data_IF_554728613319
#
_entry.id   IF_554728613319
#
_cell.length_a   1.000
_cell.length_b   1.000
_cell.length_c   1.000
_cell.angle_alpha   90.00
_cell.angle_beta   90.00
_cell.angle_gamma   90.00
#
_symmetry.space_group_name_H-M   'P 1'
#
loop_
_entity.id
_entity.type
_entity.pdbx_description
1 polymer ?
#
# COMPACT_ATOMS: atom_id res chain seq x y z
N UNK A 1 -5.52 -8.97 -4.27
CA UNK A 1 -5.00 -7.32 -5.12
C UNK A 1 -5.22 -6.64 -6.19
N UNK A 2 -4.94 -7.57 -7.38
CA UNK A 2 -5.38 -7.65 -8.86
C UNK A 2 -7.25 -6.89 -9.26
N UNK A 3 -8.01 -7.68 -8.88
CA UNK A 3 -9.21 -7.60 -8.62
C UNK A 3 -9.63 -5.90 -8.18
N UNK A 4 -8.91 -5.58 -6.51
CA UNK A 4 -9.39 -4.29 -6.61
C UNK A 4 -8.05 -2.95 -7.82
N UNK A 5 -7.79 -3.29 -8.13
CA UNK A 5 -6.96 -2.59 -9.14
C UNK A 5 -8.19 -2.30 -10.10
N UNK A 6 -9.01 -2.88 -10.58
CA UNK A 6 -10.13 -2.91 -12.09
C UNK A 6 -9.16 -2.71 -13.05
N UNK A 7 -8.95 -3.58 -13.71
CA UNK A 7 -7.79 -3.41 -14.60
C UNK A 7 -8.52 -2.89 -15.92
N UNK A 8 -10.27 -3.19 -16.00
CA UNK A 8 -11.25 -2.84 -17.12
C UNK A 8 -10.87 -1.84 -17.88
N UNK A 9 -9.80 -1.13 -17.69
CA UNK A 9 -9.92 0.21 -18.22
C UNK A 9 -8.18 0.13 -18.84
N UNK A 10 -8.03 -1.19 -19.43
CA UNK A 10 -6.48 -1.37 -20.47
C UNK A 10 -5.69 -0.19 -20.14
N UNK A 11 -6.16 0.62 -21.51
CA UNK A 11 -4.50 1.68 -21.45
C UNK A 11 -4.82 2.97 -20.00
N UNK A 12 -5.77 3.27 -19.47
CA UNK A 12 -5.30 3.85 -18.09
C UNK A 12 -4.69 2.59 -17.19
N UNK A 13 -4.62 1.25 -17.48
CA UNK A 13 -4.53 0.59 -15.82
C UNK A 13 -2.78 0.22 -16.80
N UNK A 14 -2.25 0.56 -17.55
CA UNK A 14 -1.48 0.39 -18.69
C UNK A 14 -0.40 1.59 -18.01
N UNK A 15 -1.25 2.72 -18.11
CA UNK A 15 -0.12 4.81 -18.25
C UNK A 15 0.36 4.63 -16.71
N UNK A 16 -1.02 3.90 -15.75
CA UNK A 16 -0.36 3.87 -14.35
C UNK A 16 -0.18 2.95 -12.96
N UNK A 17 0.27 1.62 -14.28
CA UNK A 17 1.06 0.79 -13.25
C UNK A 17 2.50 0.43 -13.03
N UNK A 18 2.92 1.84 -13.11
CA UNK A 18 4.25 1.49 -12.14
C UNK A 18 4.34 1.17 -10.87
N UNK A 19 3.40 1.88 -10.35
CA UNK A 19 3.00 1.09 -8.26
C UNK A 19 2.90 -0.26 -8.40
N UNK A 20 2.62 -1.08 -9.67
CA UNK A 20 1.68 -2.39 -9.31
C UNK A 20 3.09 -2.90 -9.50
N UNK A 21 3.98 -2.57 -10.13
CA UNK A 21 5.26 -3.55 -10.98
C UNK A 21 6.55 -3.15 -9.99
N UNK A 22 6.16 -2.29 -9.39
CA UNK A 22 7.07 -2.33 -8.17
C UNK A 22 6.90 -3.04 -7.06
N UNK A 23 5.69 -2.65 -6.55
CA UNK A 23 5.26 -3.85 -4.98
C UNK A 23 4.76 -4.74 -5.22
N UNK A 24 4.70 -5.27 -7.04
CA UNK A 24 4.92 -7.32 -7.04
C UNK A 24 6.22 -7.52 -7.25
N UNK A 25 6.92 -6.78 -8.24
CA UNK A 25 8.46 -7.08 -7.96
C UNK A 25 8.94 -7.58 -6.40
N UNK A 26 9.03 -6.25 -5.71
CA UNK A 26 9.07 -6.14 -4.13
C UNK A 26 8.25 -7.57 -3.18
N UNK A 27 7.35 -7.71 -3.66
CA UNK A 27 6.62 -9.01 -3.27
C UNK A 27 7.11 -10.14 -3.41
N UNK A 28 7.56 -10.26 -4.49
CA UNK A 28 7.83 -11.73 -5.49
C UNK A 28 9.54 -11.79 -5.29
N UNK A 29 10.02 -10.75 -4.30
CA UNK A 29 11.44 -10.71 -4.37
C UNK A 29 11.28 -11.38 -2.88
N UNK A 30 10.85 -10.64 -2.17
CA UNK A 30 10.31 -11.08 -0.49
C UNK A 30 9.68 -13.03 -0.21
N UNK A 31 8.89 -12.82 -1.53
CA UNK A 31 8.17 -14.64 -1.23
C UNK A 31 9.45 -15.58 -1.63
N UNK A 32 10.10 -14.71 -2.50
CA UNK A 32 11.84 -15.69 -2.95
C UNK A 32 12.61 -15.81 -2.01
N UNK A 33 12.79 -14.94 -1.70
CA UNK A 33 14.21 -14.74 -0.55
C UNK A 33 13.89 -14.55 0.95
N UNK A 34 12.36 -15.16 1.19
CA UNK A 34 12.28 -14.80 2.54
C UNK A 34 12.76 -14.92 3.82
N UNK A 35 13.29 -16.69 3.40
CA UNK A 35 14.02 -16.88 5.15
C UNK A 35 15.07 -16.45 4.96
N UNK A 36 16.05 -16.14 3.53
CA UNK A 36 17.39 -15.05 3.64
C UNK A 36 16.99 -13.93 4.41
N UNK A 37 15.94 -12.91 3.98
CA UNK A 37 15.99 -11.62 4.16
C UNK A 37 15.50 -11.57 5.56
N UNK A 38 14.74 -12.93 6.45
CA UNK A 38 14.25 -13.27 8.00
C UNK A 38 15.71 -13.10 8.50
N UNK A 39 16.44 -13.83 7.91
CA UNK A 39 17.85 -14.68 8.56
C UNK A 39 19.04 -12.92 9.09
N UNK A 40 18.38 -12.41 8.01
CA UNK A 40 19.52 -11.26 7.83
C UNK A 40 18.88 -9.92 8.34
N UNK A 41 17.77 -9.71 8.74
CA UNK A 41 17.21 -8.97 9.08
C UNK A 41 16.90 -7.85 7.68
N UNK A 42 16.94 -7.82 7.15
CA UNK A 42 17.27 -7.44 5.45
C UNK A 42 15.87 -6.47 5.38
N UNK A 43 14.95 -6.62 5.78
CA UNK A 43 13.51 -5.88 5.72
C UNK A 43 13.50 -4.38 5.53
N UNK A 44 14.54 -3.70 6.30
CA UNK A 44 14.87 -2.02 6.42
C UNK A 44 15.34 -1.91 4.78
N UNK A 45 16.10 -2.25 4.27
CA UNK A 45 17.16 -1.88 3.54
C UNK A 45 15.94 -2.12 1.97
N UNK A 46 15.31 -3.10 2.14
CA UNK A 46 14.10 -4.05 1.14
C UNK A 46 13.30 -3.18 1.11
N UNK A 47 12.66 -2.08 2.43
CA UNK A 47 11.62 -2.09 2.30
C UNK A 47 12.51 -0.04 1.66
N UNK A 48 13.20 0.14 2.23
CA UNK A 48 14.16 1.66 1.89
C UNK A 48 14.13 1.65 0.22
N UNK A 49 14.48 0.81 -0.51
CA UNK A 49 14.62 0.52 -2.00
C UNK A 49 13.71 0.57 -2.69
N UNK A 50 12.49 -0.50 -1.93
CA UNK A 50 11.08 -0.49 -2.34
C UNK A 50 10.43 1.29 -2.73
N UNK A 51 10.83 1.97 -1.79
CA UNK A 51 10.19 3.32 -1.36
C UNK A 51 11.32 4.33 -2.45
N UNK A 52 12.30 4.19 -2.36
CA UNK A 52 12.94 4.61 -3.95
C UNK A 52 12.69 4.71 -4.97
N UNK A 53 12.87 3.15 -5.09
CA UNK A 53 12.08 2.45 -6.83
C UNK A 53 10.53 3.19 -6.81
N UNK A 54 9.62 3.14 -6.00
CA UNK A 54 8.45 4.00 -5.66
C UNK A 54 8.57 5.13 -6.34
N UNK A 55 9.33 5.86 -5.48
CA UNK A 55 9.60 7.74 -5.77
C UNK A 55 9.78 7.31 -7.18
N UNK A 56 10.89 6.75 -7.66
CA UNK A 56 11.36 7.19 -9.34
C UNK A 56 10.99 7.12 -10.18
N UNK A 57 9.93 5.60 -9.98
CA UNK A 57 8.76 5.55 -11.22
C UNK A 57 7.18 6.02 -10.74
N UNK A 58 6.86 6.52 -9.81
CA UNK A 58 5.32 6.81 -9.73
C UNK A 58 5.11 8.65 -9.27
N UNK A 59 3.84 9.23 -9.88
CA UNK A 59 3.87 10.41 -9.50
C UNK A 59 2.61 10.34 -8.96
N UNK A 60 2.64 10.21 -7.54
CA UNK A 60 1.85 9.78 -6.72
C UNK A 60 0.43 9.18 -7.24
N UNK A 61 0.36 8.18 -8.48
CA UNK A 61 -0.55 7.48 -8.65
C UNK A 61 -0.90 6.59 -7.36
N UNK A 62 -0.21 5.32 -7.12
CA UNK A 62 -0.97 4.66 -5.69
C UNK A 62 0.27 4.04 -5.27
N UNK A 63 1.29 4.76 -4.70
CA UNK A 63 2.41 4.57 -4.08
C UNK A 63 2.17 3.86 -2.71
N UNK A 64 0.79 3.83 -2.01
CA UNK A 64 1.02 2.66 -0.90
C UNK A 64 0.99 1.36 -1.10
N UNK A 65 0.39 0.89 -2.58
CA UNK A 65 0.47 -0.68 -2.93
C UNK A 65 1.92 -1.00 -2.89
N UNK A 66 2.76 -0.55 -3.38
CA UNK A 66 4.32 -0.87 -3.34
C UNK A 66 4.95 -1.06 -1.50
N UNK A 67 4.39 -0.10 -0.59
CA UNK A 67 4.48 -0.35 1.18
C UNK A 67 3.55 -1.67 1.42
N UNK A 68 2.42 -1.40 1.30
CA UNK A 68 1.14 -1.99 1.62
C UNK A 68 1.55 -3.48 1.66
N UNK A 69 1.28 -3.65 0.31
CA UNK A 69 1.11 -5.75 -0.09
C UNK A 69 2.32 -6.08 0.52
N UNK A 70 3.92 -5.86 0.16
CA UNK A 70 4.98 -6.43 0.96
C UNK A 70 4.99 -6.68 2.25
N UNK A 71 4.36 -5.32 3.26
CA UNK A 71 4.08 -5.42 4.80
C UNK A 71 3.11 -6.44 5.14
N UNK A 72 1.58 -6.78 4.30
CA UNK A 72 0.69 -7.60 4.27
C UNK A 72 1.30 -9.60 4.62
N UNK A 73 2.41 -9.37 3.65
CA UNK A 73 3.05 -10.49 3.48
C UNK A 73 3.92 -10.88 4.08
N UNK A 74 4.88 -9.57 4.83
CA UNK A 74 5.35 -9.94 6.47
C UNK A 74 4.70 -10.87 7.35
N UNK A 75 3.63 -9.89 7.46
CA UNK A 75 2.52 -10.40 8.69
C UNK A 75 1.96 -11.39 8.49
N UNK A 76 1.69 -11.92 7.58
CA UNK A 76 1.28 -13.60 7.32
C UNK A 76 2.10 -14.91 7.20
N UNK A 77 3.55 -14.01 6.85
CA UNK A 77 4.59 -15.10 6.41
C UNK A 77 5.30 -15.24 8.10
N UNK A 78 5.41 -14.00 9.10
CA UNK A 78 5.97 -14.16 10.30
C UNK A 78 4.90 -14.41 11.81
N UNK A 79 5.50 -15.11 12.55
CA UNK A 79 4.87 -15.76 13.61
C UNK A 79 5.29 -15.04 14.62
N UNK A 80 5.95 -13.97 14.76
CA UNK A 80 5.84 -13.34 16.01
C UNK A 80 5.10 -12.82 17.08
N UNK A 81 6.03 -12.54 18.37
CA UNK A 81 4.31 -11.50 19.28
C UNK A 81 4.11 -10.18 18.43
N UNK A 82 3.03 -9.34 18.51
CA UNK A 82 2.66 -8.43 18.43
C UNK A 82 3.38 -7.16 18.70
N UNK A 83 4.22 -6.69 19.60
CA UNK A 83 4.77 -6.33 20.23
C UNK A 83 6.38 -5.83 18.70
N UNK A 84 6.78 -7.03 18.61
CA UNK A 84 7.95 -7.02 17.21
C UNK A 84 7.48 -6.98 16.14
N UNK A 85 6.11 -7.67 15.81
CA UNK A 85 5.73 -7.43 14.18
C UNK A 85 5.22 -5.72 14.55
N UNK A 86 4.86 -4.82 15.77
CA UNK A 86 4.64 -3.87 15.36
C UNK A 86 5.61 -2.83 15.11
N UNK A 87 6.59 -3.13 16.14
CA UNK A 87 7.60 -2.37 15.66
C UNK A 87 8.71 -2.47 14.24
N UNK A 88 8.65 -4.00 13.67
CA UNK A 88 9.06 -4.30 12.30
C UNK A 88 8.37 -3.48 10.98
N UNK A 89 6.63 -3.22 11.76
CA UNK A 89 6.09 -2.93 10.48
C UNK A 89 6.24 -1.26 10.58
N UNK A 90 6.19 -0.55 11.75
CA UNK A 90 6.56 0.90 11.70
C UNK A 90 7.99 1.11 11.29
N UNK A 91 9.04 0.34 11.77
CA UNK A 91 10.39 0.49 10.88
C UNK A 91 10.62 0.53 9.43
N UNK A 92 9.84 -0.37 9.03
CA UNK A 92 9.75 -0.76 7.46
C UNK A 92 8.91 0.33 6.99
N UNK A 93 7.82 1.06 7.23
CA UNK A 93 7.00 1.79 6.82
C UNK A 93 7.90 2.98 6.48
N UNK A 94 8.79 3.32 8.24
CA UNK A 94 9.59 4.11 7.95
C UNK A 94 10.80 4.89 6.97
N UNK A 95 11.20 3.36 7.03
CA UNK A 95 12.52 3.25 5.88
C UNK A 95 11.94 3.15 4.30
N UNK A 96 10.68 3.15 4.03
CA UNK A 96 9.92 3.37 2.76
C UNK A 96 9.78 4.66 2.69
N UNK A 97 9.18 5.01 3.56
CA UNK A 97 9.29 6.36 3.49
C UNK A 97 10.30 7.29 3.08
N UNK A 98 11.49 7.22 3.90
CA UNK A 98 12.57 7.93 3.42
C UNK A 98 13.40 7.49 2.17
N UNK A 99 13.32 5.90 1.87
CA UNK A 99 13.51 5.92 0.86
C UNK A 99 13.04 7.00 -0.91
N UNK A 100 11.31 7.27 -0.39
CA UNK A 100 10.39 8.01 -0.89
C UNK A 100 10.71 9.40 -0.80
N UNK A 101 11.47 10.22 0.28
CA UNK A 101 11.61 11.32 0.27
C UNK A 101 13.11 11.93 -0.24
N UNK A 102 14.49 10.80 0.31
CA UNK A 102 15.56 11.05 -0.34
C UNK A 102 15.18 11.30 -1.82
N UNK A 103 14.48 10.44 -2.62
CA UNK A 103 14.67 10.31 -4.20
C UNK A 103 13.57 11.49 -4.33
N UNK A 104 13.25 11.94 -4.10
CA UNK A 104 12.46 12.89 -4.33
C UNK A 104 13.39 14.08 -4.31
N UNK A 105 14.26 14.32 -3.17
CA UNK A 105 14.98 15.40 -2.74
C UNK A 105 15.90 15.20 -3.60
N UNK A 106 16.77 14.05 -3.82
CA UNK A 106 17.36 14.31 -4.95
C UNK A 106 17.29 14.63 -6.09
N UNK A 107 16.32 14.13 -7.41
CA UNK A 107 15.36 14.80 -7.86
C UNK A 107 15.70 16.48 -8.25
N UNK A 108 15.00 16.71 -6.84
CA UNK A 108 15.03 18.11 -6.67
C UNK A 108 16.47 19.08 -6.95
N UNK A 109 17.52 18.08 -6.17
CA UNK A 109 18.84 19.06 -6.05
C UNK A 109 19.26 18.65 -7.37
N UNK A 110 19.38 17.57 -8.01
CA UNK A 110 19.55 17.37 -9.47
C UNK A 110 19.27 18.42 -10.26
N UNK A 111 17.73 18.58 -10.50
CA UNK A 111 17.16 19.50 -11.18
C UNK A 111 17.57 20.82 -11.14
N UNK A 112 17.89 21.06 -10.02
CA UNK A 112 18.47 22.37 -9.57
C UNK A 112 19.63 23.00 -10.05
N UNK A 113 20.56 22.35 -9.86
CA UNK A 113 22.32 22.18 -10.24
C UNK A 113 21.91 22.21 -11.87
N UNK A 114 21.44 21.51 -12.35
CA UNK A 114 21.45 21.65 -13.63
C UNK A 114 20.69 22.64 -14.93
N UNK A 115 19.49 22.80 -14.31
CA UNK A 115 19.01 24.18 -14.61
C UNK A 115 19.50 25.50 -13.95
N UNK A 116 20.14 25.59 -13.08
CA UNK A 116 20.82 26.92 -12.34
C UNK A 116 19.44 27.46 -11.68
N UNK A 117 18.16 26.79 -11.15
CA UNK A 117 17.32 27.41 -10.64
C UNK A 117 16.98 26.65 -9.49
N UNK A 118 16.03 27.69 -8.58
CA UNK A 118 15.87 27.05 -7.15
C UNK A 118 14.54 25.90 -7.24
N UNK A 119 14.69 25.00 -7.73
CA UNK A 119 13.29 24.30 -8.58
C UNK A 119 12.61 23.51 -6.60
N UNK A 120 13.86 23.44 -5.77
CA UNK A 120 13.68 22.76 -4.58
C UNK A 120 11.99 23.49 -3.83
N UNK A 121 12.11 25.07 -3.58
CA UNK A 121 11.05 25.77 -3.22
C UNK A 121 9.80 25.64 -4.25
N UNK A 122 9.49 25.16 -5.26
CA UNK A 122 8.90 25.27 -6.47
C UNK A 122 7.80 23.82 -6.04
N UNK A 123 8.75 22.94 -6.01
CA UNK A 123 8.37 21.40 -5.52
C UNK A 123 7.97 21.66 -4.45
N UNK A 124 8.50 21.99 -3.17
CA UNK A 124 7.51 22.29 -1.95
C UNK A 124 6.21 22.51 -1.83
N UNK A 125 6.16 24.18 -2.73
CA UNK A 125 5.20 24.58 -2.53
C UNK A 125 4.02 23.59 -3.45
N UNK A 126 4.63 22.86 -4.77
CA UNK A 126 3.64 21.90 -4.81
C UNK A 126 2.82 20.72 -4.10
N UNK A 127 3.94 20.46 -3.31
CA UNK A 127 3.79 18.90 -1.97
C UNK A 127 2.69 19.75 -1.36
N UNK A 128 2.88 20.68 -0.86
CA UNK A 128 1.98 21.65 0.26
C UNK A 128 1.01 21.56 -0.19
N UNK A 129 0.31 21.90 -2.03
CA UNK A 129 -1.15 21.78 -2.70
C UNK A 129 -1.56 20.87 -2.89
N UNK A 130 -0.60 19.51 -3.10
CA UNK A 130 -1.06 18.35 -3.21
C UNK A 130 -1.65 18.07 -2.02
N UNK A 131 -0.85 18.00 -0.44
CA UNK A 131 -2.17 18.24 0.42
C UNK A 131 -2.64 18.80 1.28
N UNK A 132 -3.04 19.86 0.29
CA UNK A 132 -3.87 20.62 1.10
C UNK A 132 -5.21 20.37 0.98
N UNK A 133 -6.40 20.93 1.67
CA UNK A 133 -7.67 20.80 1.28
C UNK A 133 -8.67 21.52 0.35
N UNK A 134 -7.57 22.28 -0.94
CA UNK A 134 -7.99 23.23 -1.43
C UNK A 134 -7.94 22.74 -2.67
N UNK A 135 -8.97 23.27 -3.21
CA UNK A 135 -9.37 22.36 -5.01
C UNK A 135 -9.72 23.92 -5.60
N UNK A 136 -8.82 24.55 -6.84
CA UNK A 136 -8.94 25.47 -7.07
C UNK A 136 -9.51 26.66 -5.96
N UNK A 137 -10.65 27.82 -6.20
CA UNK A 137 -11.69 28.24 -5.02
C UNK A 137 -12.66 27.96 -4.03
N UNK A 138 -12.18 26.14 -3.80
CA UNK A 138 -13.55 25.39 -3.20
C UNK A 138 -12.47 24.99 -2.22
N UNK A 139 -12.72 25.04 -0.31
CA UNK A 139 -12.39 24.00 0.60
C UNK A 139 -12.89 22.92 0.34
N UNK A 140 -11.97 21.95 0.04
CA UNK A 140 -12.54 20.18 0.38
C UNK A 140 -12.72 19.75 1.99
N UNK A 141 -13.28 19.13 2.14
CA UNK A 141 -12.72 18.33 3.32
C UNK A 141 -12.29 17.05 3.04
N UNK A 142 -11.10 16.76 3.87
CA UNK A 142 -10.30 15.50 3.87
C UNK A 142 -11.07 14.39 3.50
N UNK A 143 -12.28 14.08 4.77
CA UNK A 143 -12.94 13.27 4.32
C UNK A 143 -13.63 12.79 3.62
N UNK A 144 -14.05 13.90 2.48
CA UNK A 144 -14.37 13.80 1.12
C UNK A 144 -13.48 13.19 -0.20
N UNK A 145 -12.19 13.32 -0.03
CA UNK A 145 -11.63 12.87 -0.73
C UNK A 145 -11.42 11.65 -0.60
N UNK A 146 -11.79 10.90 0.81
CA UNK A 146 -11.62 9.64 1.17
C UNK A 146 -12.92 9.18 0.38
N UNK A 147 -13.85 9.82 0.67
CA UNK A 147 -15.04 9.06 0.67
C UNK A 147 -15.06 9.03 -1.33
N UNK A 148 -14.73 10.03 -1.72
CA UNK A 148 -14.52 10.30 -3.22
C UNK A 148 -14.02 8.89 -4.24
N UNK A 149 -12.51 7.95 -3.59
CA UNK A 149 -11.76 7.03 -3.90
C UNK A 149 -12.96 5.84 -3.50
N UNK A 150 -13.46 5.83 -2.21
CA UNK A 150 -14.25 4.80 -2.21
C UNK A 150 -15.33 4.56 -3.30
N UNK A 151 -15.70 5.81 -3.68
CA UNK A 151 -17.35 5.99 -4.48
C UNK A 151 -16.69 5.04 -5.87
N UNK A 152 -15.35 4.94 -6.36
CA UNK A 152 -15.61 4.41 -7.63
C UNK A 152 -15.63 2.61 -7.56
N UNK A 153 -16.03 2.24 -6.09
CA UNK A 153 -16.25 0.73 -5.98
C UNK A 153 -17.39 0.40 -5.91
N UNK A 154 -18.51 1.65 -6.12
CA UNK A 154 -19.49 1.43 -5.89
C UNK A 154 -20.54 1.20 -7.44
N UNK A 155 -20.05 0.84 -8.19
CA UNK A 155 -20.47 0.26 -9.06
C UNK A 155 -20.86 -1.48 -9.59
N UNK A 156 -21.09 -2.02 -10.58
CA UNK A 156 -21.01 -3.08 -10.33
C UNK A 156 -20.37 -4.46 -9.61
N UNK A 157 -19.42 -4.02 -10.63
CA UNK A 157 -18.12 -4.69 -10.39
C UNK A 157 -17.09 -4.71 -8.59
N UNK A 158 -17.36 -3.35 -8.29
CA UNK A 158 -16.85 -3.32 -6.86
C UNK A 158 -18.17 -4.12 -6.21
N UNK A 159 -19.00 -3.75 -6.38
CA UNK A 159 -19.92 -4.48 -4.94
C UNK A 159 -20.11 -5.94 -5.59
N UNK A 160 -19.88 -6.48 -6.43
CA UNK A 160 -19.86 -7.54 -6.97
C UNK A 160 -18.55 -8.21 -6.04
N UNK A 161 -17.40 -7.55 -6.16
CA UNK A 161 -16.27 -7.57 -5.48
C UNK A 161 -16.22 -7.51 -4.23
N UNK A 162 -17.07 -6.95 -3.46
CA UNK A 162 -17.56 -6.56 -2.33
C UNK A 162 -17.89 -7.66 -2.00
N UNK A 163 -19.37 -8.46 -2.31
CA UNK A 163 -19.90 -9.49 -2.00
C UNK A 163 -19.07 -11.00 -1.70
N UNK A 164 -18.77 -11.06 -3.01
CA UNK A 164 -17.80 -11.81 -2.82
C UNK A 164 -16.58 -11.84 -1.67
N UNK A 165 -15.98 -10.94 -0.98
CA UNK A 165 -15.22 -10.69 -0.46
C UNK A 165 -15.78 -11.07 0.98
N UNK A 166 -17.30 -10.51 1.16
CA UNK A 166 -17.68 -10.66 2.49
C UNK A 166 -18.12 -11.86 2.63
N UNK A 167 -18.22 -12.56 1.75
CA UNK A 167 -18.87 -14.20 1.30
C UNK A 167 -17.74 -15.06 1.72
N UNK A 168 -16.59 -14.93 1.16
CA UNK A 168 -15.69 -15.59 1.75
C UNK A 168 -15.16 -15.69 2.63
N UNK A 169 -15.02 -14.53 3.61
CA UNK A 169 -14.65 -14.06 4.83
C UNK A 169 -15.98 -14.51 5.83
N UNK A 170 -17.15 -14.76 5.03
CA UNK A 170 -17.97 -15.10 6.31
C UNK A 170 -18.14 -16.62 6.09
N UNK A 171 -18.27 -16.84 5.21
CA UNK A 171 -17.84 -18.89 4.95
C UNK A 171 -16.64 -19.04 5.93
N UNK A 172 -15.12 -18.75 5.54
CA UNK A 172 -14.26 -19.07 6.46
C UNK A 172 -14.57 -18.85 8.36
N UNK A 173 -15.24 -17.44 8.31
CA UNK A 173 -15.52 -17.68 9.78
C UNK A 173 -16.33 -18.63 10.61
N UNK A 174 -17.49 -19.29 9.86
CA UNK A 174 -18.65 -20.51 9.99
C UNK A 174 -17.54 -21.60 10.28
N UNK A 175 -16.63 -21.70 9.25
CA UNK A 175 -15.74 -23.42 9.12
C UNK A 175 -14.26 -23.42 9.91
N UNK A 176 -14.19 -21.57 10.41
CA UNK A 176 -12.71 -21.76 11.26
C UNK A 176 -12.72 -20.77 12.41
N UNK A 177 -14.41 -20.83 13.48
CA UNK A 177 -14.44 -19.74 14.20
C UNK A 177 -13.77 -20.24 15.55
N UNK A 178 -12.43 -20.92 16.10
CA UNK A 178 -11.80 -20.82 16.73
C UNK A 178 -10.42 -20.88 16.65
N UNK A 179 -10.17 -19.97 15.26
CA UNK A 179 -8.16 -20.06 15.13
C UNK A 179 -7.75 -18.56 14.81
N UNK A 180 -8.65 -17.81 14.46
CA UNK A 180 -8.57 -16.49 14.54
C UNK A 180 -7.33 -15.67 15.16
N UNK A 181 -5.88 -15.67 14.70
CA UNK A 181 -5.24 -14.99 15.55
C UNK A 181 -5.71 -13.46 15.42
N UNK A 182 -6.11 -13.05 16.54
CA UNK A 182 -6.40 -11.70 16.92
C UNK A 182 -5.25 -10.69 16.83
N UNK A 183 -4.11 -10.93 17.13
CA UNK A 183 -3.13 -10.25 17.00
C UNK A 183 -2.64 -9.66 15.44
N UNK A 184 -2.24 -10.50 14.56
CA UNK A 184 -2.57 -10.34 13.30
C UNK A 184 -3.43 -9.52 12.72
N UNK A 185 -4.54 -10.60 13.02
CA UNK A 185 -5.81 -9.46 12.41
C UNK A 185 -5.90 -7.69 12.51
N UNK A 186 -5.03 -7.60 13.74
CA UNK A 186 -5.14 -6.04 14.02
C UNK A 186 -4.21 -5.45 13.40
N UNK A 187 -2.97 -6.24 13.39
CA UNK A 187 -1.84 -5.82 12.53
C UNK A 187 -2.33 -5.71 10.74
N UNK A 188 -2.92 -6.53 10.32
CA UNK A 188 -3.50 -6.38 9.10
C UNK A 188 -4.43 -5.47 9.06
N UNK A 189 -5.64 -5.06 10.00
CA UNK A 189 -6.24 -3.87 9.75
C UNK A 189 -5.41 -2.15 10.22
N UNK A 190 -4.54 -2.32 10.67
CA UNK A 190 -4.00 -1.64 10.65
C UNK A 190 -3.01 -0.90 9.02
N UNK A 191 -2.66 -2.00 8.37
CA UNK A 191 -1.70 -1.84 6.92
C UNK A 191 -3.26 -1.33 6.18
N UNK A 192 -4.25 -2.12 6.22
CA UNK A 192 -5.66 -1.90 5.77
C UNK A 192 -6.20 -0.35 6.06
N UNK A 193 -6.00 0.60 6.83
CA UNK A 193 -5.52 1.64 7.45
C UNK A 193 -4.67 2.80 6.61
N UNK A 194 -3.97 1.86 6.01
CA UNK A 194 -2.71 3.06 5.22
C UNK A 194 -3.13 3.49 3.98
N UNK A 195 -3.80 2.79 3.42
CA UNK A 195 -4.82 4.10 2.39
C UNK A 195 -5.64 5.61 2.41
N UNK A 196 -6.23 4.99 3.03
CA UNK A 196 -7.14 6.19 4.01
C UNK A 196 -6.06 7.16 4.53
N UNK A 197 -5.02 6.61 5.13
CA UNK A 197 -3.89 7.77 5.83
C UNK A 197 -3.64 8.49 4.77
N UNK A 198 -3.42 7.84 3.31
CA UNK A 198 -2.54 8.26 2.70
C UNK A 198 -3.89 9.27 1.80
N UNK A 199 -5.38 9.05 2.04
CA UNK A 199 -5.76 10.32 0.66
C UNK A 199 -5.99 11.36 2.11
N UNK A 200 -6.35 11.02 3.11
CA UNK A 200 -6.15 12.41 4.37
C UNK A 200 -4.86 13.10 4.27
N UNK A 201 -4.17 12.93 4.32
CA UNK A 201 -2.68 13.77 3.93
C UNK A 201 -2.55 14.03 2.79
N UNK A 202 -3.24 13.37 1.74
CA UNK A 202 -2.73 14.15 0.00
C UNK A 202 -3.83 14.03 -0.63
N UNK A 203 -4.55 15.00 0.05
CA UNK A 203 -6.50 15.28 0.40
C UNK A 203 -6.57 15.90 -1.49
N UNK A 204 -5.68 17.37 -1.59
CA UNK A 204 -5.98 17.41 -2.76
C UNK A 204 -5.85 16.67 -4.25
N UNK A 205 -4.68 16.01 -4.27
CA UNK A 205 -4.23 15.31 -4.71
C UNK A 205 -5.43 13.34 -5.12
N UNK A 206 -5.85 13.58 -4.16
CA UNK A 206 -6.54 12.36 -3.98
C UNK A 206 -8.25 12.52 -4.26
N UNK A 207 -8.28 13.86 -4.11
CA UNK A 207 -9.95 14.19 -4.66
C UNK A 207 -9.93 14.56 -6.26
N UNK A 208 -8.77 15.33 -6.49
CA UNK A 208 -8.52 15.52 -7.98
C UNK A 208 -8.84 14.48 -8.65
N UNK A 209 -7.76 13.46 -8.31
CA UNK A 209 -7.23 12.47 -9.11
C UNK A 209 -8.14 10.68 -8.75
N UNK A 210 -9.04 10.85 -7.69
CA UNK A 210 -9.85 9.80 -7.78
C UNK A 210 -9.77 8.31 -8.40
N UNK A 211 -9.77 9.27 -9.74
CA UNK A 211 -10.29 7.90 -10.59
C UNK A 211 -9.11 6.62 -11.12
N UNK A 212 -7.65 7.20 -10.57
CA UNK A 212 -6.45 6.37 -10.44
C UNK A 212 -6.26 6.26 -8.75
N UNK A 213 -6.12 7.06 -7.87
CA UNK A 213 -5.44 6.93 -6.43
C UNK A 213 -6.14 6.00 -5.91
N UNK A 214 -7.81 5.49 -6.08
CA UNK A 214 -8.31 4.70 -5.56
C UNK A 214 -7.79 3.17 -5.37
N UNK A 215 -7.05 2.71 -6.62
CA UNK A 215 -6.21 1.78 -6.28
C UNK A 215 -5.48 1.59 -5.33
N UNK A 216 -4.85 2.67 -4.86
CA UNK A 216 -4.43 2.50 -3.44
C UNK A 216 -5.09 1.65 -2.20
N UNK A 217 -6.37 1.29 -2.12
CA UNK A 217 -7.55 0.41 -1.28
C UNK A 217 -7.48 -0.83 -1.91
N UNK A 218 -6.66 -1.36 -3.18
CA UNK A 218 -5.88 -2.72 -3.10
C UNK A 218 -5.51 -3.70 -1.80
N UNK A 219 -5.00 -2.52 -1.66
CA UNK A 219 -4.02 -2.88 0.13
C UNK A 219 -5.01 -3.56 0.63
N UNK A 220 -6.00 -2.90 1.29
CA UNK A 220 -7.31 -2.74 1.66
C UNK A 220 -7.54 -4.04 1.99
N UNK A 221 -8.22 -3.95 0.55
CA UNK A 221 -8.63 -5.47 0.30
C UNK A 221 -7.87 -7.06 0.43
N UNK A 222 -6.38 -6.44 -0.01
CA UNK A 222 -5.68 -7.32 0.23
C UNK A 222 -5.81 -7.81 1.48
N UNK A 223 -5.26 -7.10 2.75
CA UNK A 223 -5.10 -7.40 3.74
C UNK A 223 -6.26 -7.91 4.59
N UNK A 224 -7.67 -7.25 4.21
CA UNK A 224 -8.59 -8.05 4.85
C UNK A 224 -8.77 -9.72 4.34
N UNK A 225 -8.26 -9.41 2.51
CA UNK A 225 -8.66 -11.30 2.49
C UNK A 225 -7.29 -11.91 3.00
N UNK A 226 -6.33 -11.28 3.46
CA UNK A 226 -5.50 -12.24 4.64
C UNK A 226 -5.70 -12.32 5.96
N UNK A 227 -6.66 -11.48 6.10
CA UNK A 227 -7.23 -12.31 7.57
C UNK A 227 -7.53 -13.49 7.77
N UNK A 228 -8.38 -14.34 6.58
CA UNK A 228 -8.40 -15.29 7.07
C UNK A 228 -7.28 -16.32 6.56
N UNK A 229 -5.95 -15.89 6.68
CA UNK A 229 -5.20 -17.24 6.54
C UNK A 229 -4.12 -16.91 7.98
N UNK A 230 -4.60 -16.07 8.52
CA UNK A 230 -3.88 -15.87 9.88
C UNK A 230 -4.53 -17.18 10.83
N UNK A 231 -5.60 -17.49 10.70
CA UNK A 231 -6.01 -18.84 11.51
C UNK A 231 -5.71 -20.00 11.26
N UNK A 232 -5.02 -20.63 9.88
CA UNK A 232 -4.33 -21.88 9.79
C UNK A 232 -3.57 -22.59 10.51
N UNK A 233 -3.78 -24.14 11.29
CA UNK A 233 -2.63 -24.45 12.23
C UNK A 233 -1.64 -24.39 10.77
N UNK A 234 -0.38 -23.92 11.16
CA UNK A 234 0.70 -24.88 9.93
C UNK A 234 1.18 -26.07 9.80
N UNK A 235 0.64 -26.64 8.73
CA UNK A 235 1.15 -28.50 8.38
C UNK A 235 2.31 -28.11 8.77
N UNK A 236 2.64 -28.81 9.82
CA UNK A 236 3.92 -29.53 9.80
C UNK A 236 3.71 -30.67 9.27
N UNK A 237 4.34 -30.78 8.32
CA UNK A 237 4.26 -31.80 7.85
C UNK A 237 4.62 -32.40 5.78
N UNK A 238 5.38 -30.69 5.29
CA UNK A 238 5.70 -31.02 3.65
C UNK A 238 6.71 -30.73 3.07
N UNK A 239 7.79 -30.96 4.50
CA UNK A 239 9.17 -30.52 3.80
C UNK A 239 10.28 -32.46 4.27
N UNK A 240 9.15 -33.47 4.46
CA UNK A 240 10.28 -34.87 4.56
C UNK A 240 9.78 -35.53 3.01
N UNK A 241 9.50 -35.44 1.64
CA UNK A 241 9.20 -36.49 1.17
C UNK A 241 10.59 -35.75 -0.33
#
# INVERSE_FOLDING_TARGET
SVAGLFPMALPYSLQFSTSFYVGTGISLFLLCKYEKIKEKEQYIEMFFLAGALTSYVDFLTYPIYALGIPLVLCIVLDNENIGNELKRIVACACSWGLGYLLMWAGKWLIGSALLKENIFADALQTVMGRASGEVGAEQISRIMAVLRNFYIYFNLYGVLLAGILILWVGIWCIRNSAVMKIDQALLLLLVAAGPICWYLVTANHAYIHYWFTFRNLSVSIFAFAMITETGKPHRKGEVDS
#
